data_IF_665685665776
#
_entry.id   IF_665685665776
#
_cell.length_a   1.000
_cell.length_b   1.000
_cell.length_c   1.000
_cell.angle_alpha   90.00
_cell.angle_beta   90.00
_cell.angle_gamma   90.00
#
_symmetry.space_group_name_H-M   'P 1'
#
loop_
_entity.id
_entity.type
_entity.pdbx_description
1 polymer ?
#
# COMPACT_ATOMS: atom_id res chain seq x y z
N UNK A 1 -1.64 -10.88 -7.42
CA UNK A 1 -1.02 -11.22 -8.51
C UNK A 1 0.33 -10.33 -9.54
N UNK A 2 -0.67 -9.11 -9.57
CA UNK A 2 0.32 -7.88 -10.49
C UNK A 2 1.71 -7.92 -9.01
N UNK A 3 1.39 -8.02 -8.04
CA UNK A 3 2.04 -8.02 -6.84
C UNK A 3 4.04 -8.66 -7.25
N UNK A 4 3.94 -10.12 -7.67
CA UNK A 4 4.84 -10.76 -8.03
C UNK A 4 5.73 -9.69 -8.73
N UNK A 5 5.45 -9.49 -9.96
CA UNK A 5 5.96 -9.00 -11.38
C UNK A 5 6.38 -7.71 -10.62
N UNK A 6 5.99 -6.82 -9.52
CA UNK A 6 5.78 -5.61 -9.52
C UNK A 6 7.49 -5.42 -8.10
N UNK A 7 7.41 -6.78 -7.82
CA UNK A 7 8.47 -6.90 -6.27
C UNK A 7 9.71 -7.30 -6.98
N UNK A 8 9.76 -8.25 -8.00
CA UNK A 8 10.59 -8.60 -8.63
C UNK A 8 11.20 -7.81 -9.42
N UNK A 9 10.50 -7.54 -10.36
CA UNK A 9 10.46 -6.34 -11.70
C UNK A 9 10.98 -4.77 -10.41
N UNK A 10 10.61 -4.44 -10.25
CA UNK A 10 11.01 -3.17 -9.08
C UNK A 10 12.29 -3.16 -8.50
N UNK A 11 12.63 -4.40 -7.97
CA UNK A 11 13.91 -5.05 -7.18
C UNK A 11 15.37 -5.22 -8.37
N UNK A 12 14.54 -5.48 -9.24
CA UNK A 12 16.20 -6.66 -9.78
C UNK A 12 16.01 -5.79 -11.55
N UNK A 13 15.02 -5.02 -12.26
CA UNK A 13 15.36 -3.61 -12.58
C UNK A 13 16.18 -2.55 -12.49
N UNK A 14 16.58 -2.04 -11.11
CA UNK A 14 17.44 -1.56 -10.97
C UNK A 14 18.84 -2.10 -10.99
N UNK A 15 18.80 -3.79 -10.41
CA UNK A 15 20.17 -4.37 -10.54
C UNK A 15 21.00 -4.53 -11.98
N UNK A 16 19.96 -4.78 -12.89
CA UNK A 16 20.09 -4.90 -14.37
C UNK A 16 20.65 -3.87 -14.71
N UNK A 17 20.30 -2.59 -14.89
CA UNK A 17 21.01 -1.52 -15.13
C UNK A 17 21.89 -0.80 -14.43
N UNK A 18 22.51 -1.11 -13.28
CA UNK A 18 23.79 -0.96 -12.27
C UNK A 18 24.36 -2.02 -13.18
N UNK A 19 24.14 -3.37 -13.19
CA UNK A 19 25.33 -4.35 -13.72
C UNK A 19 25.10 -4.30 -14.64
N UNK A 20 24.80 -3.88 -16.31
CA UNK A 20 25.47 -3.34 -17.37
C UNK A 20 25.89 -2.14 -17.20
N UNK A 21 25.38 -0.89 -16.69
CA UNK A 21 26.72 0.23 -16.53
C UNK A 21 27.58 -0.24 -15.96
N UNK A 22 27.71 -0.84 -14.59
CA UNK A 22 29.01 -0.91 -13.96
C UNK A 22 30.23 -2.31 -14.55
N UNK A 23 29.46 -3.66 -14.51
CA UNK A 23 30.15 -4.37 -14.97
C UNK A 23 30.00 -4.94 -16.63
N UNK A 24 30.06 -3.96 -17.20
CA UNK A 24 30.11 -4.38 -18.53
C UNK A 24 31.91 -4.82 -19.59
N UNK A 25 32.56 -4.69 -18.63
CA UNK A 25 33.90 -5.14 -19.08
C UNK A 25 33.66 -6.96 -19.03
N UNK A 26 32.64 -7.57 -18.15
CA UNK A 26 32.85 -9.06 -17.63
C UNK A 26 32.18 -9.49 -18.56
N UNK A 27 32.21 -10.99 -18.97
CA UNK A 27 31.68 -11.89 -19.91
C UNK A 27 30.38 -11.87 -19.47
N UNK A 28 29.36 -11.85 -20.35
CA UNK A 28 27.93 -12.27 -19.76
C UNK A 28 27.78 -13.14 -18.99
N UNK A 29 28.36 -14.28 -19.32
CA UNK A 29 28.21 -15.84 -18.61
C UNK A 29 28.83 -15.81 -17.83
N UNK A 30 30.01 -14.97 -17.20
CA UNK A 30 30.56 -14.79 -16.04
C UNK A 30 29.23 -14.02 -15.12
N UNK A 31 28.95 -13.24 -15.65
CA UNK A 31 27.95 -11.85 -14.80
C UNK A 31 26.48 -12.72 -14.03
N UNK A 32 25.95 -13.73 -15.40
CA UNK A 32 24.75 -14.73 -14.65
C UNK A 32 25.32 -15.35 -14.15
N UNK A 33 26.24 -16.24 -14.09
CA UNK A 33 26.88 -17.07 -12.90
C UNK A 33 27.14 -16.54 -11.57
N UNK A 34 27.74 -15.36 -11.65
CA UNK A 34 27.44 -14.82 -10.20
C UNK A 34 26.14 -14.40 -9.60
N UNK A 35 25.35 -13.80 -10.39
CA UNK A 35 24.24 -13.27 -10.05
C UNK A 35 23.44 -14.25 -9.55
N UNK A 36 23.38 -15.26 -10.50
CA UNK A 36 22.44 -16.81 -10.00
C UNK A 36 23.17 -17.65 -8.68
N UNK A 37 24.75 -17.49 -8.45
CA UNK A 37 24.68 -17.65 -7.04
C UNK A 37 24.34 -17.43 -6.25
N UNK A 38 24.70 -15.88 -6.36
CA UNK A 38 24.75 -14.72 -5.07
C UNK A 38 23.33 -14.49 -4.48
N UNK A 39 22.55 -14.35 -5.99
CA UNK A 39 20.82 -15.10 -5.31
C UNK A 39 20.67 -16.27 -4.64
N UNK A 40 21.14 -17.13 -5.26
CA UNK A 40 21.06 -18.56 -4.37
C UNK A 40 20.86 -18.28 -2.78
N UNK A 41 22.68 -17.78 -2.27
CA UNK A 41 23.05 -17.74 -1.39
C UNK A 41 22.09 -16.67 -0.37
N UNK A 42 21.70 -15.61 -1.02
CA UNK A 42 20.37 -14.86 -0.61
C UNK A 42 19.52 -15.33 -0.56
N UNK A 43 19.04 -16.68 -0.81
CA UNK A 43 17.64 -17.29 -0.78
C UNK A 43 17.90 -17.96 0.87
N UNK A 44 18.96 -18.90 0.76
CA UNK A 44 19.11 -19.68 2.39
C UNK A 44 19.44 -18.50 3.05
N UNK A 45 20.10 -17.40 3.22
CA UNK A 45 20.55 -16.61 3.83
C UNK A 45 18.96 -16.11 4.70
N UNK A 46 18.59 -15.75 3.77
CA UNK A 46 17.06 -15.16 4.05
C UNK A 46 16.21 -16.19 4.76
N UNK A 47 15.81 -17.48 4.31
CA UNK A 47 15.45 -18.68 4.98
C UNK A 47 15.49 -18.91 6.29
N UNK A 48 16.94 -19.30 6.66
CA UNK A 48 17.54 -19.55 7.79
C UNK A 48 17.16 -18.56 8.58
N UNK A 49 17.41 -17.35 8.14
CA UNK A 49 17.01 -16.07 9.15
C UNK A 49 15.21 -15.87 9.61
N UNK A 50 14.46 -16.30 8.35
CA UNK A 50 12.87 -16.15 8.32
C UNK A 50 12.41 -17.40 9.42
N UNK A 51 13.27 -18.53 9.10
CA UNK A 51 13.12 -19.51 10.59
C UNK A 51 13.31 -19.15 11.76
N UNK A 52 14.27 -18.28 12.40
CA UNK A 52 15.14 -17.72 13.27
C UNK A 52 13.97 -17.02 13.85
N UNK A 53 13.15 -16.13 13.07
CA UNK A 53 12.29 -14.27 13.18
C UNK A 53 13.41 -13.67 13.60
N UNK A 54 14.96 -13.47 12.45
CA UNK A 54 15.53 -12.70 12.81
C UNK A 54 15.80 -11.56 11.49
N UNK A 55 14.63 -12.01 10.54
CA UNK A 55 14.81 -11.08 9.39
C UNK A 55 15.29 -9.68 9.26
N UNK A 56 14.41 -8.85 9.92
CA UNK A 56 14.69 -7.59 10.39
C UNK A 56 16.22 -7.12 10.28
N UNK A 57 16.77 -7.96 11.13
CA UNK A 57 18.52 -7.93 11.57
C UNK A 57 19.20 -8.30 10.67
N UNK A 58 18.42 -9.42 9.72
CA UNK A 58 19.45 -9.35 8.70
C UNK A 58 19.35 -8.74 7.67
N UNK A 59 18.12 -7.50 7.36
CA UNK A 59 17.86 -6.88 6.68
C UNK A 59 18.83 -5.43 6.82
N UNK A 60 18.78 -5.24 8.19
CA UNK A 60 19.41 -3.99 8.73
C UNK A 60 20.97 -4.54 8.28
N UNK A 61 21.81 -5.43 8.25
CA UNK A 61 23.07 -5.77 8.00
C UNK A 61 23.15 -5.72 6.69
N UNK A 62 22.43 -6.41 5.47
CA UNK A 62 22.35 -5.85 4.34
C UNK A 62 21.98 -4.54 3.90
N UNK A 63 21.34 -3.82 4.86
CA UNK A 63 21.53 -2.39 3.79
C UNK A 63 23.08 -1.57 4.49
N UNK A 64 23.59 -1.97 5.76
CA UNK A 64 24.90 -1.46 5.92
C UNK A 64 25.98 -2.46 4.64
N UNK A 65 25.79 -3.33 4.40
CA UNK A 65 26.06 -4.08 3.15
C UNK A 65 26.26 -2.90 1.54
N UNK A 66 24.76 -2.66 1.49
CA UNK A 66 24.64 -1.86 0.47
C UNK A 66 25.51 -0.48 0.54
N UNK A 67 25.90 0.42 1.68
CA UNK A 67 26.36 1.10 2.03
C UNK A 67 27.92 0.88 1.53
N UNK A 68 28.32 -0.08 1.87
CA UNK A 68 29.70 -0.83 1.54
C UNK A 68 30.06 -0.79 0.07
N UNK A 69 28.93 -1.68 -0.58
CA UNK A 69 29.17 -1.99 -1.86
C UNK A 69 28.76 -0.20 -2.67
N UNK A 70 28.00 0.33 -2.53
CA UNK A 70 27.77 1.25 -3.43
C UNK A 70 28.91 2.43 -3.20
N UNK A 71 29.13 2.58 -2.17
CA UNK A 71 30.77 3.41 -1.77
C UNK A 71 31.66 2.76 -2.69
N UNK A 72 32.33 1.08 -2.41
CA UNK A 72 33.00 0.83 -3.40
C UNK A 72 32.88 0.61 -4.82
N UNK A 73 31.28 0.77 -5.83
CA UNK A 73 31.35 0.79 -6.77
C UNK A 73 31.54 2.40 -7.41
N UNK A 74 31.39 3.74 -6.43
CA UNK A 74 32.02 4.68 -6.39
C UNK A 74 33.26 5.02 -6.58
N UNK A 75 34.43 4.21 -5.76
CA UNK A 75 35.63 4.38 -5.54
C UNK A 75 36.43 3.49 -6.68
N UNK A 76 35.62 2.53 -7.30
CA UNK A 76 36.56 1.50 -8.10
C UNK A 76 35.90 2.04 -9.47
N UNK A 77 35.40 2.91 -9.65
CA UNK A 77 34.77 3.49 -10.88
C UNK A 77 35.65 4.45 -12.13
N UNK A 78 37.16 5.28 -10.64
CA UNK A 78 38.13 5.84 -11.14
C UNK A 78 39.12 4.70 -11.17
N UNK A 79 39.47 3.56 -10.80
CA UNK A 79 40.45 2.80 -11.20
C UNK A 79 40.70 2.38 -12.83
N UNK A 80 41.87 2.88 -12.43
CA UNK A 80 42.59 2.58 -14.37
C UNK A 80 42.81 1.25 -14.88
N UNK A 81 43.66 0.25 -14.01
CA UNK A 81 44.02 -1.00 -13.87
C UNK A 81 42.85 -2.45 -14.08
N UNK A 82 42.98 -2.32 -15.51
CA UNK A 82 42.05 -3.62 -15.97
C UNK A 82 41.85 -4.67 -14.92
N UNK A 83 43.53 -5.59 -14.93
CA UNK A 83 43.40 -6.74 -14.72
C UNK A 83 42.70 -6.90 -13.08
N UNK A 84 43.06 -5.68 -12.24
CA UNK A 84 42.47 -5.64 -11.14
C UNK A 84 41.17 -5.25 -10.49
N UNK A 85 40.77 -4.62 -11.78
CA UNK A 85 39.36 -3.94 -11.97
C UNK A 85 38.24 -5.31 -12.12
N UNK A 86 38.80 -5.92 -13.09
CA UNK A 86 38.01 -7.06 -13.28
C UNK A 86 37.58 -8.44 -11.91
N UNK A 87 38.57 -8.47 -11.55
CA UNK A 87 38.60 -9.71 -10.22
C UNK A 87 37.61 -8.86 -9.22
N UNK A 88 37.83 -7.47 -8.98
CA UNK A 88 37.09 -6.88 -7.83
C UNK A 88 35.30 -6.61 -8.34
N UNK A 89 35.94 -6.18 -9.40
CA UNK A 89 34.28 -6.32 -10.01
C UNK A 89 33.22 -7.37 -10.37
N UNK A 90 33.97 -8.66 -10.43
CA UNK A 90 33.29 -9.93 -9.84
C UNK A 90 32.79 -10.39 -8.78
N UNK A 91 33.99 -9.95 -7.55
CA UNK A 91 33.53 -9.51 -6.56
C UNK A 91 32.06 -8.83 -5.92
N UNK A 92 32.23 -7.78 -6.12
CA UNK A 92 30.76 -6.92 -5.76
C UNK A 92 29.86 -7.42 -6.57
N UNK A 93 29.64 -7.70 -8.00
CA UNK A 93 28.69 -8.28 -8.40
C UNK A 93 27.84 -9.09 -7.86
N UNK A 94 28.85 -10.44 -6.77
CA UNK A 94 28.50 -11.42 -6.12
C UNK A 94 27.50 -10.60 -5.12
N UNK A 95 28.48 -9.61 -4.54
CA UNK A 95 27.65 -9.08 -3.35
C UNK A 95 26.84 -8.51 -3.67
N UNK A 96 26.35 -7.69 -4.61
CA UNK A 96 25.28 -6.83 -4.98
C UNK A 96 24.54 -7.43 -5.43
N UNK A 97 24.11 -9.15 -6.14
CA UNK A 97 22.75 -10.00 -6.52
C UNK A 97 22.51 -10.52 -5.17
N UNK A 98 23.81 -10.40 -4.16
CA UNK A 98 23.17 -11.36 -2.80
C UNK A 98 22.53 -9.98 -2.38
N UNK A 99 22.90 -8.79 -2.22
CA UNK A 99 22.34 -7.76 -1.55
C UNK A 99 20.48 -7.01 -1.99
N UNK A 100 20.66 -7.63 -3.29
CA UNK A 100 19.36 -7.05 -4.31
C UNK A 100 18.39 -8.47 -3.93
N UNK A 101 19.28 -9.73 -3.73
CA UNK A 101 18.35 -10.57 -3.27
C UNK A 101 17.47 -10.92 -1.97
N UNK A 102 18.55 -10.64 -1.05
CA UNK A 102 17.66 -10.19 0.40
C UNK A 102 16.65 -8.88 0.66
N UNK A 103 16.83 -8.05 -0.43
CA UNK A 103 15.98 -6.64 -0.44
C UNK A 103 14.78 -7.49 -1.29
N UNK A 104 14.92 -8.16 -2.41
CA UNK A 104 13.64 -9.22 -2.72
C UNK A 104 12.52 -9.89 -1.90
N UNK A 105 13.27 -10.94 -1.14
CA UNK A 105 12.97 -11.47 -0.16
C UNK A 105 12.26 -10.51 0.59
N UNK A 106 12.77 -9.80 1.11
CA UNK A 106 12.19 -9.34 2.52
C UNK A 106 10.50 -8.55 2.20
N UNK A 107 10.53 -7.91 0.94
CA UNK A 107 9.69 -6.70 0.29
C UNK A 107 8.47 -8.10 0.07
N UNK A 108 9.45 -8.96 -0.39
CA UNK A 108 7.42 -10.45 -0.86
C UNK A 108 7.30 -11.46 0.37
N UNK A 109 8.29 -10.84 1.60
CA UNK A 109 7.76 -12.07 3.26
C UNK A 109 6.26 -12.19 3.18
N UNK A 110 5.53 -11.63 3.14
CA UNK A 110 3.66 -11.55 2.94
C UNK A 110 3.42 -12.12 1.84
N UNK A 111 4.32 -12.19 1.12
CA UNK A 111 3.59 -13.13 -0.39
C UNK A 111 4.64 -14.27 -0.59
N UNK A 112 4.28 -15.30 0.38
CA UNK A 112 4.90 -16.59 -0.42
C UNK A 112 4.66 -17.01 -1.89
N UNK A 113 5.22 -17.52 -2.53
CA UNK A 113 5.07 -17.74 -3.59
C UNK A 113 4.30 -19.34 -4.17
N UNK A 114 5.29 -20.18 -2.91
CA UNK A 114 3.98 -21.72 -2.06
C UNK A 114 3.27 -21.98 -1.27
N UNK A 115 2.14 -21.16 -1.09
CA UNK A 115 1.21 -21.87 -0.48
C UNK A 115 1.44 -23.00 -0.09
N UNK A 116 0.67 -24.06 0.89
CA UNK A 116 0.58 -25.71 1.08
C UNK A 116 0.60 -26.29 -0.36
N UNK A 117 -0.14 -25.91 -1.20
CA UNK A 117 -0.50 -26.73 -2.79
C UNK A 117 0.86 -26.10 -3.27
N UNK A 118 1.80 -27.11 -3.93
CA UNK A 118 2.42 -26.32 -5.15
C UNK A 118 2.08 -26.59 -6.38
N UNK A 119 0.95 -26.72 -6.42
CA UNK A 119 0.51 -26.87 -7.83
C UNK A 119 -0.53 -25.99 -8.18
N UNK A 120 -1.27 -25.34 -6.75
CA UNK A 120 -2.27 -24.45 -7.29
C UNK A 120 -2.31 -23.50 -8.68
N UNK A 121 -3.28 -22.96 -9.28
CA UNK A 121 -3.43 -21.96 -10.38
C UNK A 121 -2.57 -20.48 -9.74
N UNK A 122 -2.73 -20.33 -8.83
CA UNK A 122 -2.17 -19.01 -7.98
C UNK A 122 -0.50 -19.11 -8.56
N UNK A 123 0.00 -20.18 -8.18
CA UNK A 123 1.58 -20.34 -7.64
C UNK A 123 2.00 -20.55 -8.97
N UNK A 124 1.04 -21.02 -10.24
CA UNK A 124 1.83 -21.20 -11.87
C UNK A 124 1.82 -19.60 -11.91
N UNK A 125 0.63 -19.06 -12.04
CA UNK A 125 0.41 -17.68 -12.17
C UNK A 125 1.68 -16.68 -12.21
N UNK A 126 1.96 -16.97 -10.40
CA UNK A 126 2.95 -15.94 -9.69
C UNK A 126 4.73 -16.17 -10.21
N UNK A 127 4.69 -17.36 -11.19
CA UNK A 127 6.40 -17.69 -11.19
C UNK A 127 6.04 -17.29 -12.94
N UNK A 128 4.96 -17.45 -13.61
CA UNK A 128 4.65 -16.82 -14.93
C UNK A 128 5.22 -15.31 -14.76
N UNK A 129 4.55 -14.68 -13.94
CA UNK A 129 4.80 -13.64 -13.63
C UNK A 129 6.58 -12.91 -13.04
N UNK A 130 6.98 -13.44 -12.37
CA UNK A 130 8.81 -13.19 -12.14
C UNK A 130 9.36 -14.03 -13.44
N UNK A 131 8.95 -14.76 -14.13
CA UNK A 131 9.74 -15.14 -15.18
C UNK A 131 9.52 -14.10 -16.17
N UNK A 132 8.30 -13.04 -16.42
CA UNK A 132 8.60 -12.09 -17.74
C UNK A 132 9.23 -11.14 -17.05
N UNK A 133 9.08 -10.90 -16.09
CA UNK A 133 9.86 -9.43 -15.23
C UNK A 133 11.29 -10.09 -15.34
N UNK A 134 11.92 -11.19 -15.19
CA UNK A 134 12.94 -11.51 -15.30
C UNK A 134 13.52 -11.34 -16.88
N UNK A 135 12.62 -12.07 -17.92
CA UNK A 135 12.84 -11.55 -18.92
C UNK A 135 13.09 -10.34 -19.80
N UNK A 136 12.12 -9.49 -18.73
CA UNK A 136 12.17 -7.94 -18.91
C UNK A 136 13.40 -7.32 -19.16
N UNK A 137 13.71 -7.56 -17.89
CA UNK A 137 15.48 -7.27 -16.68
C UNK A 137 16.22 -7.78 -17.64
N UNK A 138 16.24 -8.57 -17.94
CA UNK A 138 17.49 -9.12 -18.77
C UNK A 138 17.08 -8.47 -20.38
N UNK A 139 16.50 -8.20 -21.09
CA UNK A 139 16.34 -7.12 -22.10
C UNK A 139 16.97 -6.48 -21.74
N UNK A 140 16.68 -5.92 -20.38
CA UNK A 140 17.16 -4.19 -20.32
C UNK A 140 18.45 -4.27 -20.10
N UNK A 141 19.22 -5.35 -19.16
CA UNK A 141 20.60 -6.01 -18.96
C UNK A 141 21.45 -5.65 -20.55
N UNK A 142 20.57 -6.42 -21.07
CA UNK A 142 21.38 -6.73 -22.53
C UNK A 142 21.57 -5.34 -23.66
N UNK A 143 20.26 -4.73 -23.55
CA UNK A 143 20.31 -3.45 -24.26
C UNK A 143 21.30 -2.30 -23.93
N UNK A 144 21.11 -1.69 -22.27
CA UNK A 144 21.99 -0.80 -21.73
C UNK A 144 23.47 -1.13 -21.64
N UNK A 145 23.53 -2.46 -21.49
CA UNK A 145 25.51 -2.92 -21.70
C UNK A 145 25.74 -2.73 -23.62
N UNK A 146 25.12 -3.29 -24.23
CA UNK A 146 25.18 -2.69 -25.93
C UNK A 146 25.24 -1.43 -25.73
N UNK A 147 24.42 -0.27 -25.62
CA UNK A 147 24.60 1.19 -25.41
C UNK A 147 26.29 1.68 -24.68
N UNK A 148 26.76 0.76 -23.87
CA UNK A 148 28.07 0.81 -23.75
C UNK A 148 29.27 1.00 -25.32
N UNK A 149 29.09 0.31 -25.75
CA UNK A 149 30.04 0.05 -27.09
C UNK A 149 29.86 1.82 -27.72
N UNK A 150 28.68 2.28 -27.70
CA UNK A 150 28.42 3.67 -28.10
C UNK A 150 29.64 4.97 -27.33
N UNK A 151 30.14 4.62 -26.36
CA UNK A 151 30.78 4.90 -25.30
C UNK A 151 30.61 6.54 -24.63
N UNK A 152 28.79 6.60 -24.53
CA UNK A 152 28.50 7.70 -23.97
C UNK A 152 28.64 7.61 -22.65
N UNK A 153 29.05 9.11 -22.40
CA UNK A 153 29.73 9.84 -20.88
C UNK A 153 28.54 10.08 -20.23
N UNK A 154 27.20 9.99 -20.29
CA UNK A 154 26.13 10.46 -19.83
C UNK A 154 25.61 9.04 -18.84
N UNK A 155 26.02 7.68 -19.26
CA UNK A 155 25.69 6.32 -18.76
C UNK A 155 26.24 6.97 -17.46
N UNK A 156 27.24 7.40 -17.20
CA UNK A 156 28.20 7.86 -15.85
C UNK A 156 27.39 8.67 -14.99
N UNK A 157 26.60 9.48 -15.47
CA UNK A 157 25.77 10.07 -14.39
C UNK A 157 24.83 9.09 -14.11
N UNK A 158 24.09 7.97 -15.41
CA UNK A 158 22.79 7.63 -14.68
C UNK A 158 23.14 6.34 -13.68
N UNK A 159 24.33 5.82 -13.89
CA UNK A 159 25.29 4.87 -13.04
C UNK A 159 25.06 5.82 -11.29
N UNK A 160 25.83 7.14 -11.55
CA UNK A 160 25.86 7.93 -9.79
C UNK A 160 24.61 7.85 -9.31
N UNK A 161 23.40 8.21 -10.62
CA UNK A 161 21.76 8.31 -9.75
C UNK A 161 21.34 7.38 -9.01
N UNK A 162 21.72 5.83 -9.57
CA UNK A 162 21.41 5.29 -9.34
C UNK A 162 22.09 4.64 -7.91
N UNK A 163 23.23 4.98 -7.83
CA UNK A 163 24.12 4.86 -6.68
C UNK A 163 23.47 5.66 -5.77
N UNK A 164 23.46 6.97 -5.87
CA UNK A 164 23.02 7.78 -4.76
C UNK A 164 21.44 7.47 -4.33
N UNK A 165 20.97 7.09 -5.28
CA UNK A 165 19.12 7.33 -4.93
C UNK A 165 18.97 5.76 -3.84
N UNK A 166 19.93 4.74 -3.93
CA UNK A 166 19.78 3.08 -3.33
C UNK A 166 20.95 3.02 -2.18
N UNK A 167 21.79 4.16 -1.85
CA UNK A 167 22.48 4.92 -0.91
C UNK A 167 21.91 5.58 0.16
N UNK A 168 20.82 6.67 -0.11
CA UNK A 168 19.76 7.47 0.36
C UNK A 168 18.95 6.51 1.13
N UNK A 169 18.40 5.71 0.27
CA UNK A 169 17.11 4.14 0.83
C UNK A 169 18.15 3.26 1.77
N UNK A 170 19.19 2.91 1.85
CA UNK A 170 19.63 1.96 2.56
C UNK A 170 20.32 3.05 3.89
N UNK A 171 20.60 4.25 4.15
CA UNK A 171 20.99 4.83 4.63
C UNK A 171 19.59 5.48 5.72
N UNK A 172 18.49 5.79 5.01
CA UNK A 172 16.98 5.69 5.48
C UNK A 172 16.42 4.46 6.25
N UNK A 173 16.93 3.53 5.66
CA UNK A 173 16.67 1.87 6.65
C UNK A 173 17.32 1.59 7.48
N UNK A 174 18.64 2.04 8.04
CA UNK A 174 19.37 1.79 8.62
C UNK A 174 18.92 2.95 10.04
N UNK A 175 18.80 4.17 9.56
CA UNK A 175 18.20 4.96 10.68
C UNK A 175 17.45 4.65 11.78
N UNK A 176 15.92 4.02 10.35
CA UNK A 176 14.69 3.71 11.05
C UNK A 176 14.68 2.65 11.66
N UNK A 177 15.40 1.59 11.32
CA UNK A 177 16.10 0.24 12.35
C UNK A 177 16.83 0.45 13.90
N UNK A 178 17.67 1.60 13.85
CA UNK A 178 18.28 1.83 14.82
C UNK A 178 17.22 3.04 16.16
N UNK A 179 16.16 3.51 15.73
CA UNK A 179 15.56 4.17 16.26
C UNK A 179 14.27 3.20 16.53
N UNK A 180 14.13 2.41 16.16
CA UNK A 180 13.04 1.26 16.77
C UNK A 180 13.41 0.37 18.01
N UNK A 181 15.13 -0.25 17.94
CA UNK A 181 15.84 -0.32 18.57
C UNK A 181 15.82 0.57 19.62
N UNK A 182 15.74 1.68 20.15
CA UNK A 182 16.07 2.65 20.57
C UNK A 182 17.55 3.01 20.85
N UNK A 183 18.24 2.76 19.89
CA UNK A 183 19.70 3.37 20.01
C UNK A 183 19.95 4.77 20.06
N UNK A 184 18.87 5.37 18.26
CA UNK A 184 18.87 6.97 18.40
C UNK A 184 17.61 7.58 19.00
N UNK A 185 17.51 8.12 19.47
CA UNK A 185 16.32 8.97 19.95
C UNK A 185 15.14 9.48 18.48
N UNK A 186 13.99 9.32 18.73
CA UNK A 186 13.21 9.65 17.93
C UNK A 186 12.67 11.20 17.84
N UNK A 187 13.58 11.91 17.24
CA UNK A 187 13.83 13.40 16.81
C UNK A 187 12.72 13.84 15.55
N UNK A 188 12.41 14.90 15.35
CA UNK A 188 11.44 15.33 14.18
C UNK A 188 11.92 15.35 12.69
N UNK A 189 13.13 16.00 12.86
CA UNK A 189 13.98 16.00 11.53
C UNK A 189 14.88 14.53 11.41
N UNK A 190 15.00 13.14 12.33
CA UNK A 190 14.99 11.70 11.71
C UNK A 190 13.98 11.57 11.14
N UNK A 191 12.88 11.42 11.77
CA UNK A 191 11.24 11.04 11.47
C UNK A 191 11.24 11.68 10.20
N UNK A 192 11.04 12.56 9.76
CA UNK A 192 10.98 13.55 8.56
C UNK A 192 12.05 13.38 7.63
N UNK A 193 13.07 12.71 7.52
CA UNK A 193 14.22 12.22 6.80
C UNK A 193 13.96 10.81 5.97
N UNK A 194 13.62 10.27 7.22
CA UNK A 194 13.04 8.42 6.66
C UNK A 194 11.72 8.62 6.40
N UNK A 195 11.05 9.11 6.71
CA UNK A 195 9.55 9.17 6.08
C UNK A 195 9.78 9.89 4.83
N UNK A 196 10.27 10.27 4.10
CA UNK A 196 10.63 11.02 2.49
C UNK A 196 11.06 10.24 2.06
N UNK A 197 12.35 9.32 2.67
CA UNK A 197 13.62 8.50 1.77
C UNK A 197 12.66 7.53 1.88
N UNK A 198 11.67 6.87 2.64
CA UNK A 198 11.08 5.66 2.07
C UNK A 198 9.96 5.84 1.18
N UNK A 199 9.49 6.90 1.71
CA UNK A 199 7.95 7.26 0.49
C UNK A 199 8.50 7.64 -0.64
N UNK A 200 9.68 8.27 -0.97
CA UNK A 200 10.06 8.51 -2.34
C UNK A 200 10.83 7.49 -3.35
N UNK A 201 11.32 6.10 -2.27
CA UNK A 201 12.20 4.74 -2.78
C UNK A 201 10.70 4.37 -3.20
N UNK A 202 9.67 4.30 -3.39
CA UNK A 202 8.46 3.82 -4.42
C UNK A 202 8.45 4.31 -5.69
N UNK A 203 9.66 5.81 -5.65
CA UNK A 203 9.23 6.14 -7.20
C UNK A 203 10.61 5.81 -7.71
N UNK A 204 11.44 5.08 -7.79
CA UNK A 204 12.77 4.86 -8.21
C UNK A 204 12.50 4.30 -9.28
N UNK A 205 11.79 3.14 -9.77
CA UNK A 205 11.47 2.81 -10.62
C UNK A 205 10.96 3.03 -11.73
N UNK A 206 10.00 4.45 -11.85
CA UNK A 206 9.44 5.34 -12.73
C UNK A 206 10.44 6.23 -13.16
N UNK A 207 11.60 6.23 -12.72
CA UNK A 207 12.78 7.37 -12.70
C UNK A 207 13.40 6.23 -13.78
N UNK A 208 13.97 5.14 -13.46
CA UNK A 208 14.39 4.29 -14.00
C UNK A 208 13.86 4.08 -15.48
N UNK A 209 12.80 3.68 -15.56
CA UNK A 209 11.96 4.08 -16.96
C UNK A 209 12.25 5.66 -17.46
N UNK A 210 12.10 6.43 -17.19
CA UNK A 210 12.36 7.91 -17.82
C UNK A 210 14.16 7.75 -18.24
N UNK A 211 14.89 7.27 -17.63
CA UNK A 211 15.73 7.02 -17.83
C UNK A 211 16.30 5.97 -19.14
N UNK A 212 15.69 5.00 -18.66
CA UNK A 212 15.40 4.07 -19.81
C UNK A 212 15.00 4.58 -21.46
N UNK A 213 14.20 5.39 -21.48
CA UNK A 213 13.14 5.77 -22.54
C UNK A 213 14.44 6.78 -23.24
N UNK A 214 15.23 7.52 -22.29
CA UNK A 214 16.43 8.43 -22.41
C UNK A 214 17.43 7.86 -23.48
N UNK A 215 17.80 6.77 -22.33
CA UNK A 215 18.94 5.70 -23.45
C UNK A 215 18.16 4.89 -25.01
N UNK A 216 17.12 4.66 -25.08
CA UNK A 216 16.58 4.53 -26.09
C UNK A 216 16.62 5.79 -27.52
N UNK A 217 16.25 6.78 -26.41
CA UNK A 217 16.09 7.76 -27.88
C UNK A 217 17.59 8.22 -28.36
N UNK A 218 18.36 8.05 -27.38
CA UNK A 218 19.93 8.30 -27.51
C UNK A 218 20.73 7.01 -28.89
N UNK A 219 20.16 5.64 -28.56
CA UNK A 219 20.21 4.98 -29.31
C UNK A 219 19.81 5.19 -30.55
N UNK A 220 18.85 5.64 -31.07
CA UNK A 220 18.11 5.65 -32.03
C UNK A 220 18.47 7.37 -32.97
N UNK A 221 18.89 7.72 -31.96
CA UNK A 221 20.24 9.28 -32.43
C UNK A 221 21.51 9.04 -33.58
N UNK A 222 21.36 7.04 -33.09
CA UNK A 222 22.95 6.73 -34.03
C UNK A 222 22.86 6.17 -34.59
N UNK A 223 21.40 6.07 -35.64
CA UNK A 223 20.95 5.46 -36.64
C UNK A 223 21.84 6.70 -38.08
N UNK A 224 22.24 6.29 -39.19
CA UNK A 224 22.33 6.92 -40.25
C UNK A 224 21.33 7.30 -40.73
N UNK A 225 21.50 9.07 -40.57
CA UNK A 225 19.68 9.35 -41.40
C UNK A 225 19.84 9.67 -43.23
N UNK A 226 21.02 9.87 -43.54
CA UNK A 226 21.27 10.13 -45.21
C UNK A 226 21.97 8.00 -45.77
N UNK A 227 21.27 7.35 -45.44
CA UNK A 227 21.58 5.87 -46.54
C UNK A 227 21.31 5.74 -47.34
N UNK A 228 21.92 6.26 -48.55
CA UNK A 228 21.22 5.71 -50.13
C UNK A 228 21.99 5.22 -50.71
N UNK A 229 20.79 4.63 -51.97
CA UNK A 229 22.33 3.31 -52.52
C UNK A 229 23.08 4.25 -53.87
N UNK A 230 23.99 4.41 -53.43
CA UNK A 230 24.82 5.36 -54.62
C UNK A 230 25.85 4.30 -55.95
N UNK A 231 25.58 3.21 -55.09
CA UNK A 231 25.76 1.81 -56.68
C UNK A 231 25.64 0.66 -56.40
N UNK A 232 25.22 -0.24 -57.38
CA UNK A 232 25.08 -1.79 -57.22
C UNK A 232 26.05 -2.42 -56.62
N UNK A 233 25.44 -3.24 -55.90
CA UNK A 233 26.14 -4.01 -54.40
C UNK A 233 26.84 -3.05 -53.74
N UNK A 234 26.55 -1.93 -53.08
CA UNK A 234 27.15 -0.99 -52.56
C UNK A 234 26.83 -1.62 -50.93
N UNK A 235 28.23 -1.85 -50.64
CA UNK A 235 28.70 -2.57 -49.23
C UNK A 235 28.47 -1.63 -48.09
N UNK A 236 28.57 -0.50 -48.27
CA UNK A 236 28.86 0.57 -47.10
C UNK A 236 26.82 0.63 -47.06
N UNK A 237 26.51 1.03 -47.97
CA UNK A 237 24.90 1.08 -47.72
C UNK A 237 23.84 -0.22 -46.87
N UNK A 238 24.72 -1.45 -47.36
CA UNK A 238 24.21 -2.63 -46.27
C UNK A 238 24.39 -2.76 -45.28
N UNK A 239 25.87 -2.25 -44.81
CA UNK A 239 26.06 -2.10 -43.35
C UNK A 239 25.26 -1.23 -43.10
N UNK A 240 25.01 -0.65 -43.12
CA UNK A 240 24.29 1.22 -42.20
C UNK A 240 22.91 0.67 -42.35
N UNK A 241 22.36 -0.27 -43.33
CA UNK A 241 20.98 -0.30 -43.28
C UNK A 241 20.99 -1.42 -42.09
N UNK A 242 21.57 -2.48 -42.00
CA UNK A 242 21.98 -3.61 -41.10
C UNK A 242 22.07 -2.59 -39.79
N UNK A 243 22.85 -1.90 -39.41
CA UNK A 243 23.23 -1.36 -38.12
C UNK A 243 21.72 -0.27 -37.52
N UNK A 244 21.09 -0.06 -38.59
CA UNK A 244 19.93 1.12 -38.48
C UNK A 244 18.97 -0.35 -38.11
N UNK A 245 18.87 -1.49 -39.00
CA UNK A 245 17.91 -2.17 -38.32
C UNK A 245 17.74 -2.98 -37.18
N UNK A 246 19.58 -3.00 -36.77
CA UNK A 246 20.10 -3.51 -35.12
C UNK A 246 19.07 -2.65 -34.85
N UNK A 247 19.91 -1.18 -34.23
CA UNK A 247 18.95 -0.02 -33.70
C UNK A 247 17.49 -0.03 -33.71
N UNK A 248 17.18 -0.07 -34.54
CA UNK A 248 15.82 -0.29 -34.47
C UNK A 248 15.10 -1.12 -33.67
N UNK A 249 15.33 -2.70 -34.18
CA UNK A 249 14.48 -3.22 -33.83
C UNK A 249 15.03 -3.30 -31.94
N UNK A 250 16.31 -3.43 -31.89
CA UNK A 250 16.49 -3.58 -30.48
C UNK A 250 15.89 -2.13 -29.51
N UNK A 251 15.63 -1.36 -29.95
CA UNK A 251 15.46 0.11 -29.43
C UNK A 251 13.22 -0.33 -29.76
N UNK A 252 12.69 -0.85 -30.21
CA UNK A 252 11.33 -1.18 -30.74
C UNK A 252 10.81 -2.26 -29.57
N UNK A 253 11.97 -3.68 -29.51
CA UNK A 253 11.74 -4.43 -28.59
C UNK A 253 11.54 -4.12 -26.93
N UNK A 254 12.93 -3.00 -26.66
CA UNK A 254 12.70 -2.74 -25.78
C UNK A 254 11.74 -1.66 -24.81
N UNK A 255 11.46 -0.83 -26.15
CA UNK A 255 10.38 -0.26 -25.70
C UNK A 255 9.20 -0.61 -25.43
N UNK A 256 8.69 -1.80 -26.07
CA UNK A 256 7.86 -2.43 -26.06
C UNK A 256 7.54 -3.21 -25.09
N UNK A 257 8.76 -3.55 -24.67
CA UNK A 257 9.35 -4.34 -22.85
C UNK A 257 8.75 -3.20 -21.88
N UNK A 258 9.13 -1.85 -21.97
CA UNK A 258 9.29 -0.86 -21.31
C UNK A 258 7.71 -0.46 -20.76
N UNK A 259 6.88 -0.36 -22.28
CA UNK A 259 5.46 0.22 -21.92
C UNK A 259 4.98 -0.84 -21.26
N UNK A 260 4.86 -2.34 -21.48
CA UNK A 260 4.03 -3.30 -20.63
C UNK A 260 4.65 -3.68 -19.84
N UNK A 261 5.84 -3.38 -18.88
CA UNK A 261 6.02 -3.09 -17.35
C UNK A 261 5.41 -2.24 -16.56
N UNK A 262 5.91 -1.06 -17.83
CA UNK A 262 4.71 0.62 -17.20
C UNK A 262 3.55 0.25 -17.14
N UNK A 263 2.73 -0.53 -17.63
CA UNK A 263 1.40 -0.06 -17.38
C UNK A 263 1.58 -1.60 -16.33
N UNK A 264 1.91 -2.71 -15.84
CA UNK A 264 1.52 -3.65 -14.99
C UNK A 264 2.07 -2.68 -13.63
N UNK A 265 3.19 -2.19 -13.53
CA UNK A 265 3.41 -0.93 -12.45
C UNK A 265 1.79 -0.11 -12.31
N UNK A 266 1.32 0.48 -13.26
CA UNK A 266 0.25 1.94 -13.03
C UNK A 266 -0.82 0.52 -12.76
N UNK A 267 -0.92 -0.52 -13.26
CA UNK A 267 -2.20 -1.34 -12.78
C UNK A 267 -1.99 -1.63 -11.27
N UNK A 268 -1.02 -1.87 -10.87
CA UNK A 268 -0.56 -2.39 -9.71
C UNK A 268 -0.85 -0.70 -8.80
N UNK A 269 -0.13 0.08 -8.62
CA UNK A 269 -0.20 1.13 -8.08
C UNK A 269 -1.55 2.38 -7.90
N UNK A 270 -2.08 2.28 -9.28
CA UNK A 270 -3.41 3.03 -9.37
C UNK A 270 -4.39 2.53 -9.12
N UNK A 271 -4.76 0.91 -9.07
CA UNK A 271 -5.76 0.06 -8.92
C UNK A 271 -5.62 -1.47 -7.97
N UNK A 272 -4.49 -1.81 -8.18
CA UNK A 272 -4.64 -3.10 -7.33
C UNK A 272 -4.18 -3.14 -6.19
N UNK A 273 -3.41 -2.09 -5.93
CA UNK A 273 -2.90 -1.59 -4.81
C UNK A 273 -3.90 -0.71 -3.80
N UNK A 274 -5.10 -0.35 -4.39
CA UNK A 274 -5.97 0.56 -3.79
C UNK A 274 -6.76 -0.23 -2.13
N UNK A 275 -6.34 0.01 -0.91
CA UNK A 275 -6.87 -0.22 0.14
C UNK A 275 -8.73 -0.36 -0.60
N UNK A 276 -9.30 -1.15 0.59
CA UNK A 276 -10.49 -2.02 0.32
C UNK A 276 -11.37 -0.61 1.31
N UNK A 277 -12.24 0.25 0.25
CA UNK A 277 -13.17 0.97 1.04
C UNK A 277 -14.15 0.48 1.48
N UNK A 278 -15.36 1.10 2.23
CA UNK A 278 -16.01 0.51 2.62
C UNK A 278 -17.14 1.60 1.61
N UNK A 279 -18.25 1.03 1.39
CA UNK A 279 -19.74 1.43 0.73
C UNK A 279 -20.05 2.44 1.50
N UNK A 280 -20.67 3.35 0.17
CA UNK A 280 -22.00 4.46 1.03
C UNK A 280 -23.14 4.37 1.82
N UNK A 281 -23.14 4.56 3.09
CA UNK A 281 -24.19 4.29 3.86
C UNK A 281 -25.20 5.00 3.00
N UNK A 282 -26.55 4.48 3.03
CA UNK A 282 -27.58 4.96 2.93
C UNK A 282 -28.38 5.96 4.08
N UNK A 283 -28.54 6.71 3.85
CA UNK A 283 -28.98 7.48 5.35
C UNK A 283 -30.62 7.70 5.48
N UNK A 284 -30.58 6.97 6.90
CA UNK A 284 -32.37 6.82 6.86
C UNK A 284 -32.52 7.20 7.97
N UNK A 285 -33.94 7.81 8.47
CA UNK A 285 -34.57 8.48 9.55
C UNK A 285 -35.55 7.41 10.33
N UNK A 286 -35.83 7.98 11.56
CA UNK A 286 -36.93 7.03 12.57
C UNK A 286 -38.39 7.33 11.93
N UNK A 287 -39.08 6.19 11.71
CA UNK A 287 -40.81 6.38 11.91
C UNK A 287 -41.49 7.35 12.96
N UNK A 288 -42.47 7.58 12.93
CA UNK A 288 -43.47 8.52 13.93
C UNK A 288 -43.01 7.86 15.46
N UNK A 289 -43.14 6.21 15.27
CA UNK A 289 -43.05 5.56 16.34
C UNK A 289 -41.49 5.59 16.78
N UNK A 290 -40.53 6.07 16.51
CA UNK A 290 -38.96 6.01 16.43
C UNK A 290 -38.65 4.61 16.66
N UNK A 291 -38.53 4.05 15.60
CA UNK A 291 -38.24 2.92 14.70
C UNK A 291 -37.69 3.28 13.79
N UNK A 292 -36.69 2.20 13.73
CA UNK A 292 -36.32 2.37 12.06
C UNK A 292 -37.26 0.79 11.72
N UNK A 293 -36.81 0.77 10.76
CA UNK A 293 -38.31 -0.60 9.88
C UNK A 293 -37.48 -1.13 8.55
N UNK A 294 -36.58 -2.33 8.38
CA UNK A 294 -36.61 -2.36 7.29
C UNK A 294 -37.52 -3.97 6.75
N UNK A 295 -37.53 -4.06 5.43
CA UNK A 295 -37.66 -5.54 4.80
C UNK A 295 -37.01 -5.90 4.64
N UNK A 296 -37.07 -7.65 4.70
CA UNK A 296 -35.64 -8.97 5.39
C UNK A 296 -35.83 -8.81 3.97
N UNK A 297 -36.16 -8.82 2.89
CA UNK A 297 -36.61 -9.06 1.49
C UNK A 297 -35.20 -8.01 0.59
N UNK A 298 -34.38 -7.18 1.26
CA UNK A 298 -33.06 -6.54 0.45
C UNK A 298 -32.26 -7.26 1.10
N UNK A 299 -32.27 -8.08 2.07
CA UNK A 299 -30.86 -8.92 2.74
C UNK A 299 -30.99 -10.71 1.61
N UNK A 300 -31.97 -10.93 1.04
CA UNK A 300 -32.14 -12.27 -0.04
C UNK A 300 -30.75 -12.10 -1.05
N UNK A 301 -30.53 -10.88 -1.50
CA UNK A 301 -29.18 -10.66 -2.07
C UNK A 301 -28.13 -11.11 -1.49
N UNK A 302 -27.84 -11.41 -0.34
CA UNK A 302 -26.51 -11.82 0.30
C UNK A 302 -25.63 -10.55 0.67
N UNK A 303 -25.62 -9.86 0.42
CA UNK A 303 -24.77 -8.57 0.39
C UNK A 303 -24.96 -8.09 1.51
N UNK A 304 -23.92 -7.44 1.97
CA UNK A 304 -24.13 -6.07 3.48
C UNK A 304 -24.34 -4.97 3.18
N UNK A 305 -25.79 -4.71 3.57
CA UNK A 305 -27.00 -3.39 3.22
C UNK A 305 -26.47 -2.45 4.88
N UNK A 306 -25.82 -1.21 3.93
CA UNK A 306 -25.46 -0.37 4.72
C UNK A 306 -26.11 0.79 4.78
N UNK A 307 -26.35 1.54 6.16
CA UNK A 307 -26.89 2.35 6.33
C UNK A 307 -26.83 3.53 7.31
N UNK A 308 -27.12 4.65 7.24
CA UNK A 308 -26.29 5.84 8.63
C UNK A 308 -27.45 6.93 8.86
N UNK A 309 -27.43 7.04 10.14
CA UNK A 309 -28.17 8.38 10.98
C UNK A 309 -27.55 9.19 11.15
N UNK A 310 -27.93 10.64 11.14
CA UNK A 310 -27.21 11.44 11.26
C UNK A 310 -28.14 12.14 12.76
N UNK A 311 -27.19 11.93 13.80
CA UNK A 311 -27.76 12.53 15.15
C UNK A 311 -27.82 14.15 15.19
N UNK A 312 -28.69 14.53 16.22
CA UNK A 312 -28.97 16.18 16.26
C UNK A 312 -27.29 16.83 16.21
N UNK A 313 -26.14 16.45 16.49
CA UNK A 313 -24.82 16.86 16.55
C UNK A 313 -24.00 16.62 15.41
N UNK A 314 -24.85 16.17 14.49
CA UNK A 314 -24.23 15.49 12.84
C UNK A 314 -23.38 14.30 13.19
N UNK A 315 -23.04 13.79 14.26
CA UNK A 315 -22.25 12.64 14.30
C UNK A 315 -23.34 11.31 13.59
N UNK A 316 -22.44 11.15 12.69
CA UNK A 316 -22.74 9.90 11.71
C UNK A 316 -22.31 8.13 12.15
N UNK A 317 -23.78 7.65 12.79
CA UNK A 317 -23.89 6.73 13.44
C UNK A 317 -24.33 5.40 11.77
N UNK A 318 -23.09 4.61 11.94
CA UNK A 318 -23.24 3.73 10.74
C UNK A 318 -23.43 2.64 11.26
N UNK A 319 -24.50 1.44 10.29
CA UNK A 319 -25.06 0.21 11.16
C UNK A 319 -25.02 -0.46 9.65
N UNK A 320 -25.48 -1.52 9.78
CA UNK A 320 -25.50 -2.38 8.58
C UNK A 320 -26.62 -3.64 8.87
N UNK A 321 -27.01 -4.28 8.05
CA UNK A 321 -28.02 -5.46 8.23
C UNK A 321 -27.38 -6.38 6.92
N UNK A 322 -27.26 -7.56 7.65
CA UNK A 322 -26.60 -8.99 6.49
C UNK A 322 -27.20 -10.20 7.23
N UNK A 323 -27.45 -11.21 6.67
CA UNK A 323 -28.08 -12.73 7.02
C UNK A 323 -27.37 -13.25 6.93
N UNK A 324 -27.01 -14.11 8.39
CA UNK A 324 -26.03 -14.60 8.95
C UNK A 324 -26.03 -16.06 8.35
N UNK A 325 -26.89 -16.53 7.39
CA UNK A 325 -26.97 -17.67 6.59
C UNK A 325 -27.82 -17.19 5.13
N UNK A 326 -26.76 -17.74 4.17
CA UNK A 326 -26.88 -17.44 2.53
C UNK A 326 -28.64 -18.25 2.02
N UNK A 327 -28.97 -19.11 2.96
CA UNK A 327 -30.09 -20.32 2.36
C UNK A 327 -31.31 -19.51 2.78
N UNK A 328 -31.51 -18.89 4.14
CA UNK A 328 -32.40 -18.76 4.52
C UNK A 328 -32.75 -17.12 5.27
N UNK A 329 -33.67 -16.55 5.57
CA UNK A 329 -33.76 -15.14 6.55
C UNK A 329 -33.16 -15.37 7.63
N UNK A 330 -32.07 -15.23 7.64
CA UNK A 330 -31.49 -14.75 9.30
C UNK A 330 -31.09 -13.59 9.47
N UNK A 331 -31.70 -12.15 9.48
CA UNK A 331 -30.95 -10.86 9.84
C UNK A 331 -30.27 -10.99 11.02
N UNK A 332 -29.31 -9.88 10.52
CA UNK A 332 -28.65 -9.75 12.26
C UNK A 332 -28.20 -7.72 11.64
N UNK A 333 -28.68 -7.20 13.02
CA UNK A 333 -28.62 -5.65 12.85
C UNK A 333 -27.47 -5.54 13.53
N UNK A 334 -26.22 -5.04 12.91
CA UNK A 334 -24.73 -5.06 13.80
C UNK A 334 -24.19 -3.28 14.04
N UNK A 335 -23.74 -2.61 14.69
CA UNK A 335 -22.96 -1.27 14.24
C UNK A 335 -21.57 -1.29 13.33
N UNK A 336 -21.29 -0.57 12.49
CA UNK A 336 -20.19 -0.59 11.60
C UNK A 336 -18.87 -0.51 11.86
N UNK A 337 -19.07 -1.28 13.56
CA UNK A 337 -17.50 -0.53 14.37
C UNK A 337 -17.20 -1.88 15.17
N UNK A 338 -16.39 -1.88 15.52
CA UNK A 338 -15.47 -3.14 16.69
C UNK A 338 -15.02 -2.83 17.90
N UNK A 339 -14.94 -3.41 18.45
CA UNK A 339 -14.38 -2.74 20.18
C UNK A 339 -12.80 -3.23 19.97
N UNK A 340 -12.36 -3.14 19.06
CA UNK A 340 -10.77 -3.20 18.72
C UNK A 340 -10.29 -2.15 17.85
N UNK A 341 -10.99 -1.58 16.28
CA UNK A 341 -10.28 -1.05 15.82
C UNK A 341 -11.53 -0.03 15.16
N UNK A 342 -12.42 0.39 16.04
CA UNK A 342 -13.05 1.39 16.15
C UNK A 342 -14.35 1.55 14.75
N UNK A 343 -14.34 2.64 14.27
CA UNK A 343 -15.45 2.77 13.10
C UNK A 343 -14.80 2.89 12.01
N UNK A 344 -13.81 1.97 11.57
CA UNK A 344 -13.05 1.21 10.74
C UNK A 344 -14.18 1.09 9.66
N UNK A 345 -15.30 0.19 9.79
CA UNK A 345 -16.26 -0.73 9.34
C UNK A 345 -15.92 -1.56 8.49
N UNK A 346 -16.92 -2.46 7.87
CA UNK A 346 -16.69 -3.98 7.24
C UNK A 346 -16.67 -3.49 6.10
N UNK A 347 -16.61 -4.73 5.32
CA UNK A 347 -16.82 -5.21 3.70
C UNK A 347 -17.01 -6.69 3.60
N UNK A 348 -18.38 -7.15 2.56
CA UNK A 348 -18.52 -8.34 2.30
C UNK A 348 -18.21 -8.57 0.91
N UNK A 349 -17.43 -9.26 1.02
CA UNK A 349 -16.25 -9.76 -0.42
C UNK A 349 -15.68 -11.00 -0.68
N UNK A 350 -16.31 -11.44 -1.63
CA UNK A 350 -16.12 -13.17 -1.84
C UNK A 350 -16.94 -13.92 -0.82
N UNK A 351 -18.31 -13.29 -0.36
CA UNK A 351 -18.93 -14.12 0.70
C UNK A 351 -18.50 -14.30 2.19
N UNK A 352 -17.28 -13.83 2.11
CA UNK A 352 -16.83 -13.25 3.56
C UNK A 352 -16.74 -11.92 3.99
N UNK A 353 -17.11 -11.54 5.25
CA UNK A 353 -17.18 -10.44 6.33
C UNK A 353 -15.96 -9.80 6.47
N UNK A 354 -15.14 -8.84 6.48
CA UNK A 354 -14.04 -8.66 6.36
C UNK A 354 -13.91 -7.03 7.33
N UNK A 355 -13.18 -7.53 8.19
CA UNK A 355 -13.04 -5.86 8.98
C UNK A 355 -11.92 -4.97 8.06
N UNK A 356 -12.28 -3.84 7.60
CA UNK A 356 -10.99 -3.45 6.80
C UNK A 356 -9.96 -2.72 7.47
N UNK A 357 -10.03 -2.75 8.56
CA UNK A 357 -8.45 -2.50 9.53
C UNK A 357 -7.98 -3.73 9.86
N UNK A 358 -8.56 -4.12 10.46
CA UNK A 358 -7.53 -5.58 11.06
C UNK A 358 -7.67 -6.69 9.75
N UNK A 359 -7.78 -6.30 8.57
CA UNK A 359 -8.10 -7.64 7.66
C UNK A 359 -8.19 -8.84 8.20
N UNK A 360 -9.27 -9.12 9.30
CA UNK A 360 -9.90 -10.23 9.27
C UNK A 360 -11.02 -10.79 9.32
N UNK A 361 -10.95 -11.95 8.68
CA UNK A 361 -12.17 -12.28 8.09
C UNK A 361 -13.20 -13.06 9.44
N UNK A 362 -14.72 -12.51 9.60
CA UNK A 362 -15.32 -13.10 10.82
C UNK A 362 -16.04 -13.78 10.11
N UNK A 363 -16.42 -14.24 10.51
CA UNK A 363 -17.36 -16.31 10.48
C UNK A 363 -18.87 -15.19 10.49
N UNK A 364 -19.77 -15.15 9.43
CA UNK A 364 -20.69 -14.90 9.02
C UNK A 364 -21.67 -15.18 10.14
N UNK A 365 -21.79 -16.63 10.73
CA UNK A 365 -22.33 -17.13 11.88
C UNK A 365 -22.11 -16.75 13.30
N UNK A 366 -21.25 -15.82 13.95
CA UNK A 366 -20.88 -15.23 14.83
C UNK A 366 -21.12 -13.76 15.01
N UNK A 367 -21.83 -13.23 13.89
CA UNK A 367 -22.03 -12.18 13.49
C UNK A 367 -23.42 -11.36 14.80
N UNK A 368 -23.43 -10.36 15.24
CA UNK A 368 -24.22 -10.47 16.29
C UNK A 368 -24.17 -11.03 17.40
N UNK A 369 -22.63 -11.84 17.53
CA UNK A 369 -21.90 -11.87 19.21
C UNK A 369 -20.75 -10.97 19.51
N UNK A 370 -21.14 -10.19 20.64
CA UNK A 370 -20.07 -9.32 21.36
C UNK A 370 -18.19 -9.87 21.14
N UNK A 371 -17.47 -9.24 20.88
CA UNK A 371 -16.13 -9.53 21.26
C UNK A 371 -15.11 -9.55 20.15
N UNK A 372 -13.59 -9.54 20.43
CA UNK A 372 -13.14 -9.38 19.05
C UNK A 372 -13.23 -8.42 17.87
N UNK A 373 -12.89 -8.48 16.92
CA UNK A 373 -13.29 -7.88 15.94
C UNK A 373 -14.43 -8.11 14.93
N UNK A 374 -15.28 -8.87 16.05
CA UNK A 374 -16.29 -9.09 15.42
C UNK A 374 -17.58 -7.53 15.45
N UNK A 375 -18.37 -7.01 14.74
CA UNK A 375 -19.10 -6.10 14.19
C UNK A 375 -20.07 -5.28 15.49
N UNK A 376 -20.33 -4.53 16.36
CA UNK A 376 -20.86 -4.52 17.99
C UNK A 376 -22.29 -5.10 17.54
N UNK A 377 -23.04 -5.64 18.67
CA UNK A 377 -24.33 -6.18 18.08
C UNK A 377 -24.82 -4.83 18.62
N UNK A 378 -25.93 -4.93 17.68
CA UNK A 378 -27.51 -4.05 17.91
C UNK A 378 -28.15 -4.95 18.46
N UNK A 379 -29.53 -4.08 19.88
CA UNK A 379 -31.00 -4.91 19.83
C UNK A 379 -32.07 -4.49 18.58
N UNK A 380 -32.30 -5.49 18.32
CA UNK A 380 -33.85 -5.21 17.25
C UNK A 380 -35.11 -6.64 17.22
N UNK A 381 -35.76 -6.36 16.80
CA UNK A 381 -36.88 -7.52 16.65
C UNK A 381 -36.74 -7.55 15.09
N UNK A 382 -37.09 -9.19 14.92
CA UNK A 382 -37.38 -9.54 13.67
C UNK A 382 -38.64 -10.15 13.66
N UNK A 383 -39.54 -9.92 13.27
CA UNK A 383 -41.04 -10.19 13.14
C UNK A 383 -41.70 -9.54 11.68
N UNK A 384 -42.63 -10.53 11.42
CA UNK A 384 -43.45 -9.98 9.96
C UNK A 384 -42.42 -10.08 8.75
N UNK A 385 -41.38 -10.58 8.88
CA UNK A 385 -40.83 -10.60 7.66
C UNK A 385 -40.03 -8.75 7.90
N UNK A 386 -39.99 -8.11 8.73
CA UNK A 386 -39.45 -6.63 9.23
C UNK A 386 -38.54 -6.98 10.41
N UNK A 387 -37.03 -6.09 9.49
CA UNK A 387 -36.43 -6.30 11.16
C UNK A 387 -36.35 -4.24 11.54
N UNK A 388 -36.85 -4.32 12.89
CA UNK A 388 -37.10 -3.22 13.72
C UNK A 388 -36.03 -2.88 14.52
N UNK A 389 -35.43 -1.89 14.44
CA UNK A 389 -34.21 -1.32 15.08
C UNK A 389 -35.15 -0.19 16.25
N UNK A 390 -34.99 -0.10 17.72
CA UNK A 390 -35.52 1.04 18.31
C UNK A 390 -34.60 2.31 17.63
N UNK A 391 -34.74 3.37 18.04
CA UNK A 391 -34.55 4.74 17.89
C UNK A 391 -33.32 4.96 19.04
N UNK A 392 -33.52 4.19 20.07
CA UNK A 392 -32.70 4.36 21.32
C UNK A 392 -31.31 3.90 21.69
N UNK A 393 -31.59 2.53 20.64
CA UNK A 393 -30.45 1.56 20.36
C UNK A 393 -29.82 2.38 19.39
N UNK A 394 -29.63 3.34 18.43
CA UNK A 394 -29.06 3.95 17.28
C UNK A 394 -27.94 5.26 17.99
N UNK A 395 -29.05 5.88 19.19
CA UNK A 395 -28.30 6.23 19.77
C UNK A 395 -27.28 6.18 21.01
N UNK A 396 -28.00 5.03 21.24
CA UNK A 396 -26.75 4.25 22.03
C UNK A 396 -25.08 4.03 21.43
N UNK A 397 -25.46 3.65 20.09
CA UNK A 397 -23.95 3.62 19.06
C UNK A 397 -23.30 4.96 19.20
N UNK A 398 -24.07 5.48 19.08
CA UNK A 398 -22.90 7.50 18.90
C UNK A 398 -21.72 7.15 19.63
N UNK A 399 -21.56 7.04 20.27
CA UNK A 399 -19.78 6.91 20.69
C UNK A 399 -19.02 5.85 20.06
N UNK A 400 -19.45 5.04 19.09
CA UNK A 400 -18.53 4.55 18.19
C UNK A 400 -18.05 4.99 17.20
N UNK A 401 -18.69 6.06 16.49
CA UNK A 401 -18.38 6.83 15.37
C UNK A 401 -17.94 8.03 16.18
N UNK A 402 -16.79 8.58 14.45
CA UNK A 402 -15.90 9.64 14.99
C UNK A 402 -15.88 10.41 13.83
N UNK A 403 -16.80 10.35 12.86
CA UNK A 403 -17.34 11.41 11.72
C UNK A 403 -18.57 11.98 12.16
N UNK A 404 -18.43 13.73 11.77
CA UNK A 404 -18.85 15.00 12.30
C UNK A 404 -19.34 14.93 10.89
N UNK A 405 -20.51 15.15 10.30
CA UNK A 405 -20.99 16.42 8.92
C UNK A 405 -21.69 17.33 9.54
N UNK A 406 -21.75 18.62 8.45
CA UNK A 406 -22.40 19.87 8.83
C UNK A 406 -24.03 19.27 9.02
N UNK A 407 -24.60 20.12 10.01
CA UNK A 407 -25.86 20.17 10.37
C UNK A 407 -26.33 21.16 11.10
N UNK A 408 -27.34 22.20 10.35
CA UNK A 408 -27.89 22.86 11.61
C UNK A 408 -28.34 22.68 12.62
N UNK A 409 -28.04 22.90 13.63
CA UNK A 409 -28.04 22.84 15.59
C UNK A 409 -28.60 24.30 15.64
N UNK A 410 -29.12 24.29 16.54
CA UNK A 410 -30.22 25.44 17.67
C UNK A 410 -29.31 26.21 18.75
N UNK A 411 -28.93 27.01 19.33
CA UNK A 411 -28.79 27.23 20.81
C UNK A 411 -29.94 26.82 21.41
N UNK A 412 -29.41 26.13 23.01
CA UNK A 412 -30.61 25.66 23.94
C UNK A 412 -31.14 26.36 24.68
N UNK A 413 -30.54 27.86 24.56
CA UNK A 413 -30.92 28.86 25.75
C UNK A 413 -31.94 30.20 24.47
N UNK A 414 -31.09 30.59 23.65
CA UNK A 414 -32.27 31.40 22.59
C UNK A 414 -32.47 30.92 21.32
N UNK A 415 -32.55 30.10 21.79
CA UNK A 415 -32.48 29.32 19.68
C UNK A 415 -31.99 29.82 18.67
N UNK A 416 -30.70 30.64 18.69
CA UNK A 416 -30.11 30.92 17.35
C UNK A 416 -29.70 29.73 16.55
N UNK A 417 -30.05 29.83 15.21
CA UNK A 417 -29.40 28.78 14.42
C UNK A 417 -27.87 29.05 14.29
N UNK A 418 -27.05 28.19 14.31
CA UNK A 418 -26.13 27.43 13.92
C UNK A 418 -25.74 26.67 12.97
N UNK A 419 -24.55 26.18 12.74
CA UNK A 419 -23.67 25.14 12.04
C UNK A 419 -22.95 24.95 13.35
N UNK A 420 -23.15 23.10 13.18
CA UNK A 420 -22.22 22.47 14.71
C UNK A 420 -20.53 22.52 14.50
N UNK A 421 -20.19 22.38 13.09
CA UNK A 421 -18.87 22.55 12.61
C UNK A 421 -18.56 23.99 12.83
N UNK A 422 -19.44 24.81 12.94
CA UNK A 422 -18.99 26.45 12.50
C UNK A 422 -19.45 27.38 13.85
N UNK A 423 -19.50 26.67 14.67
CA UNK A 423 -20.62 27.32 16.31
C UNK A 423 -18.88 27.75 16.66
N UNK A 424 -19.37 29.15 17.38
CA UNK A 424 -18.19 29.51 18.30
C UNK A 424 -17.87 28.65 19.42
N UNK A 425 -18.97 27.81 20.32
CA UNK A 425 -18.62 27.33 21.55
C UNK A 425 -19.35 26.36 21.43
N UNK A 426 -19.36 25.24 22.48
CA UNK A 426 -19.48 23.89 22.20
C UNK A 426 -19.37 23.23 23.59
N UNK A 427 -20.43 22.37 24.22
CA UNK A 427 -20.37 21.86 25.94
C UNK A 427 -20.85 20.66 25.57
N UNK A 428 -20.01 19.62 26.29
CA UNK A 428 -20.69 18.28 25.99
C UNK A 428 -21.26 17.88 27.46
N UNK A 429 -22.45 17.66 27.32
CA UNK A 429 -23.19 17.19 28.85
C UNK A 429 -24.19 15.89 28.58
N UNK A 430 -23.74 15.07 29.59
CA UNK A 430 -24.84 13.55 29.57
C UNK A 430 -24.37 12.34 28.10
N UNK A 431 -22.70 12.80 27.62
CA UNK A 431 -22.62 12.50 26.22
C UNK A 431 -23.26 12.86 25.14
N UNK A 432 -23.80 14.21 25.28
CA UNK A 432 -24.59 14.81 23.82
C UNK A 432 -24.14 16.57 23.47
N UNK A 433 -23.58 16.64 22.83
CA UNK A 433 -22.48 17.77 22.33
C UNK A 433 -23.54 19.31 22.25
N UNK A 434 -23.80 20.06 22.54
CA UNK A 434 -24.62 21.51 22.12
C UNK A 434 -23.64 22.35 22.23
N UNK A 435 -24.71 23.30 21.09
CA UNK A 435 -23.47 24.41 20.58
C UNK A 435 -24.31 25.79 20.97
N UNK A 436 -23.60 26.97 20.99
CA UNK A 436 -23.61 28.19 21.49
C UNK A 436 -23.26 28.96 20.51
N UNK A 437 -24.37 29.80 20.55
CA UNK A 437 -23.78 31.30 19.77
C UNK A 437 -22.86 32.42 20.62
N UNK A 438 -23.12 32.33 21.35
CA UNK A 438 -22.47 33.55 22.17
C UNK A 438 -21.68 33.19 23.52
N UNK A 439 -20.88 33.53 24.42
CA UNK A 439 -20.00 33.32 25.09
C UNK A 439 -21.36 33.14 26.98
N UNK A 440 -22.19 34.26 26.83
CA UNK A 440 -22.89 34.23 28.01
C UNK A 440 -23.87 33.00 28.10
N UNK A 441 -24.40 32.56 26.69
CA UNK A 441 -25.13 31.23 26.47
C UNK A 441 -24.14 30.06 26.97
N UNK A 442 -23.06 30.24 26.64
CA UNK A 442 -22.10 29.18 26.76
C UNK A 442 -22.18 28.81 28.78
N UNK A 443 -21.63 29.99 29.56
CA UNK A 443 -21.37 30.15 30.37
C UNK A 443 -22.63 29.46 31.78
N UNK A 444 -23.47 30.16 31.01
CA UNK A 444 -24.63 29.90 31.62
C UNK A 444 -25.50 28.32 31.24
N UNK A 445 -25.20 28.28 30.53
CA UNK A 445 -25.78 26.39 30.44
C UNK A 445 -24.58 25.56 31.26
N UNK A 446 -23.31 26.10 31.27
CA UNK A 446 -22.24 25.27 32.11
C UNK A 446 -22.66 25.52 33.82
N UNK A 447 -22.93 26.46 33.89
CA UNK A 447 -23.50 26.54 35.35
C UNK A 447 -24.78 25.95 35.78
N UNK A 448 -25.97 25.72 34.90
CA UNK A 448 -27.20 24.82 35.22
C UNK A 448 -27.79 24.02 34.13
N UNK A 449 -27.08 23.17 33.75
CA UNK A 449 -27.37 22.37 32.51
C UNK A 449 -28.85 21.65 32.55
N UNK A 450 -29.01 21.79 33.46
CA UNK A 450 -30.59 21.14 33.41
C UNK A 450 -31.85 21.90 33.45
N UNK A 451 -31.37 23.05 33.28
CA UNK A 451 -32.98 24.24 33.19
C UNK A 451 -33.11 24.66 31.90
N UNK A 452 -31.99 23.79 30.87
CA UNK A 452 -32.45 23.66 29.37
C UNK A 452 -32.38 22.30 28.70
N UNK A 453 -32.58 21.27 29.79
CA UNK A 453 -32.70 20.09 28.78
C UNK A 453 -33.13 19.41 29.12
N UNK A 454 -34.42 19.00 27.84
CA UNK A 454 -35.14 17.99 28.48
C UNK A 454 -35.04 16.63 28.65
N UNK A 455 -35.05 16.02 29.64
CA UNK A 455 -34.94 14.96 30.67
C UNK A 455 -35.10 13.64 29.96
N UNK A 456 -36.13 13.17 29.33
CA UNK A 456 -36.00 12.39 28.08
C UNK A 456 -35.25 12.05 27.27
N UNK A 457 -34.24 13.39 26.81
CA UNK A 457 -33.59 12.69 25.39
C UNK A 457 -31.98 12.78 25.97
N UNK A 458 -31.75 11.88 27.04
CA UNK A 458 -30.57 11.88 27.50
C UNK A 458 -29.69 10.47 26.71
N UNK A 459 -28.56 10.70 25.91
CA UNK A 459 -27.81 9.45 25.52
C UNK A 459 -27.03 8.64 27.20
N UNK A 460 -26.85 7.62 26.51
CA UNK A 460 -26.45 7.18 27.96
C UNK A 460 -25.48 6.73 27.51
N UNK A 461 -24.37 7.02 28.34
CA UNK A 461 -22.91 6.74 28.58
C UNK A 461 -21.76 7.40 27.77
N UNK A 462 -21.25 8.56 27.76
CA UNK A 462 -20.18 8.46 27.25
C UNK A 462 -18.73 8.04 28.37
N UNK A 463 -18.40 6.37 28.34
CA UNK A 463 -17.59 5.93 29.54
C UNK A 463 -15.95 6.41 28.54
N UNK A 464 -15.25 6.96 28.77
CA UNK A 464 -13.93 6.78 28.47
C UNK A 464 -13.39 5.54 30.24
N UNK A 465 -13.66 4.61 29.47
CA UNK A 465 -13.37 3.13 30.17
C UNK A 465 -13.53 1.94 29.51
N UNK A 466 -12.36 1.61 28.68
CA UNK A 466 -12.24 0.56 28.01
C UNK A 466 -12.20 -0.78 29.28
N UNK A 467 -13.06 -1.36 29.11
CA UNK A 467 -12.93 -2.87 30.13
C UNK A 467 -13.90 -2.97 31.23
N UNK A 468 -15.55 -3.32 31.54
CA UNK A 468 -16.19 -3.57 32.38
C UNK A 468 -16.77 -4.59 31.61
N UNK A 469 -16.40 -6.05 32.13
CA UNK A 469 -17.17 -7.54 32.07
C UNK A 469 -18.41 -7.42 32.20
N UNK A 470 -19.68 -7.37 31.40
CA UNK A 470 -21.07 -7.63 31.53
C UNK A 470 -21.40 -7.55 30.47
N UNK A 471 -21.30 -8.73 29.85
CA UNK A 471 -22.21 -9.94 28.56
C UNK A 471 -21.97 -11.45 28.98
N UNK A 472 -21.76 -11.63 30.43
CA UNK A 472 -22.31 -13.01 30.58
C UNK A 472 -23.09 -12.96 31.64
N UNK A 473 -24.63 -13.66 30.84
CA UNK A 473 -25.67 -14.24 31.33
C UNK A 473 -26.27 -14.62 30.54
#
# INVERSE_FOLDING_TARGET
MSIYFVHFFGVFFSYALLSALFFYNLKNSLVFKLAFVGFVFSYFAFFISAKTLSYDLLYFSNDVLFVLLFLSVIIFSFIKNNFLKEKIQAILLFLLSFAFGIKYLHISIDFPILSTNFLDSLAISSFGLILLAFVMCFGVYLFTRWLREFKFKFLNLFLLIIVIFYLNEALAQILLHLMREGVIETESLYLSYVAKSVYYAKFYTYIWFLLLGICIVLALKQRVSENSKKKDFDIEFRKNQAKNSTITNFSASIFSAMILSLCIFLFYDLHASRPITIDEPTYVEPNENNEFVFDVAILRDNNLHRFAYISDEGKVVRFFLINKREDKDSPVAVFDACSICGDMGYVKKGGELICISCNVRIFLPSVGKAGGCNPIPMKYKFENGKVIIPFSEILDGVNFFTQVVEKKVYDPIDHTELINLKAPRSYVYKGRTYFFANEKNYEEFKNDPLKYIDMNKSSKYRIHNLLGNDYAS
#
